data_IF_934649568288
#
_entry.id   IF_934649568288
#
_cell.length_a   1.000
_cell.length_b   1.000
_cell.length_c   1.000
_cell.angle_alpha   90.00
_cell.angle_beta   90.00
_cell.angle_gamma   90.00
#
_symmetry.space_group_name_H-M   'P 1'
#
loop_
_entity.id
_entity.type
_entity.pdbx_description
1 polymer ?
#
# COMPACT_ATOMS: atom_id res chain seq x y z
N UNK A 1 -22.53 0.21 -15.62
CA UNK A 1 -21.75 1.38 -15.37
C UNK A 1 -20.63 1.51 -16.31
N UNK A 2 -21.01 2.60 -17.01
CA UNK A 2 -19.47 3.10 -17.85
C UNK A 2 -18.24 3.22 -17.19
N UNK A 3 -17.53 2.86 -17.52
CA UNK A 3 -15.97 2.96 -16.94
C UNK A 3 -15.34 4.85 -16.98
N UNK A 4 -15.46 5.20 -15.54
CA UNK A 4 -14.62 6.25 -15.60
C UNK A 4 -13.29 6.16 -15.88
N UNK A 5 -13.22 7.09 -17.06
CA UNK A 5 -11.30 7.32 -17.47
C UNK A 5 -10.90 8.28 -17.04
N UNK A 6 -9.80 7.97 -16.70
CA UNK A 6 -8.77 9.30 -16.05
C UNK A 6 -8.47 10.31 -17.03
N UNK A 7 -8.78 11.75 -16.99
CA UNK A 7 -8.59 12.86 -17.44
C UNK A 7 -6.76 12.85 -18.14
N UNK A 8 -6.45 12.65 -17.14
CA UNK A 8 -4.73 13.49 -17.54
C UNK A 8 -3.93 12.05 -17.50
N UNK A 9 -2.49 12.13 -18.30
CA UNK A 9 -1.70 10.88 -18.00
C UNK A 9 -0.93 11.17 -17.18
N UNK A 10 -1.15 12.85 -16.96
CA UNK A 10 -0.20 12.88 -15.34
C UNK A 10 -0.46 12.61 -14.19
N UNK A 11 -2.46 12.34 -14.28
CA UNK A 11 -2.72 11.83 -13.16
C UNK A 11 -2.82 10.06 -12.67
N UNK A 12 -2.31 9.51 -14.18
CA UNK A 12 -2.67 7.86 -14.03
C UNK A 12 -0.76 7.42 -13.96
N UNK A 13 -0.02 8.38 -14.21
CA UNK A 13 1.35 8.51 -13.98
C UNK A 13 1.45 8.34 -12.03
N UNK A 14 1.11 9.59 -11.51
CA UNK A 14 1.35 9.68 -10.55
C UNK A 14 0.27 8.75 -9.33
N UNK A 15 -0.50 8.29 -9.64
CA UNK A 15 -1.84 7.34 -9.52
C UNK A 15 -0.93 6.02 -9.60
N UNK A 16 -0.47 5.46 -9.82
CA UNK A 16 0.49 4.27 -10.53
C UNK A 16 1.54 4.19 -9.65
N UNK A 17 2.46 5.65 -9.51
CA UNK A 17 3.52 5.44 -8.43
C UNK A 17 3.19 5.60 -6.96
N UNK A 18 1.87 6.41 -6.48
CA UNK A 18 1.57 6.26 -5.64
C UNK A 18 1.17 5.14 -4.90
N UNK A 19 0.86 3.83 -6.16
CA UNK A 19 0.53 2.63 -5.74
C UNK A 19 1.48 1.70 -5.55
N UNK A 20 2.90 2.37 -6.37
CA UNK A 20 3.76 1.64 -6.53
C UNK A 20 5.06 2.04 -5.32
N UNK A 21 5.17 2.93 -4.67
CA UNK A 21 5.74 3.86 -3.56
C UNK A 21 5.41 3.10 -2.25
N UNK A 22 5.57 2.62 -1.50
CA UNK A 22 4.70 1.76 -0.32
C UNK A 22 6.18 2.36 1.16
N UNK A 23 5.65 2.39 2.66
CA UNK A 23 5.96 1.97 3.02
C UNK A 23 7.48 1.25 3.43
N UNK A 24 7.27 0.32 2.69
CA UNK A 24 8.67 -0.41 2.51
C UNK A 24 9.74 -0.16 1.95
N UNK A 25 9.28 0.75 0.90
CA UNK A 25 10.72 1.65 0.13
C UNK A 25 10.98 2.22 1.48
N UNK A 26 10.92 3.00 2.28
CA UNK A 26 11.18 3.60 3.10
C UNK A 26 12.05 3.47 4.08
N UNK A 27 11.86 1.96 4.54
CA UNK A 27 12.76 1.95 6.04
C UNK A 27 13.30 0.50 5.20
N UNK A 28 12.21 -0.39 4.76
CA UNK A 28 12.61 -2.15 4.82
C UNK A 28 13.90 -2.05 3.80
N UNK A 29 13.54 -1.67 2.97
CA UNK A 29 14.65 -1.95 1.73
C UNK A 29 16.00 -0.87 2.24
N UNK A 30 16.01 -0.03 3.04
CA UNK A 30 17.46 0.23 3.35
C UNK A 30 18.06 -0.50 4.38
N UNK A 31 16.92 -0.95 5.42
CA UNK A 31 17.55 -2.13 6.54
C UNK A 31 18.07 -3.30 5.79
N UNK A 32 17.27 -4.19 4.59
CA UNK A 32 17.53 -5.12 4.31
C UNK A 32 18.93 -4.56 3.31
N UNK A 33 18.89 -3.83 2.71
CA UNK A 33 20.28 -3.22 1.88
C UNK A 33 21.53 -3.39 3.08
N UNK A 34 21.27 -2.60 3.96
CA UNK A 34 22.44 -2.72 5.09
C UNK A 34 23.01 -3.89 5.82
N UNK A 35 21.79 -5.13 6.10
CA UNK A 35 22.18 -6.41 6.24
C UNK A 35 22.72 -6.99 5.45
N UNK A 36 22.35 -6.82 4.31
CA UNK A 36 22.80 -7.72 3.75
C UNK A 36 23.82 -7.52 2.45
N UNK A 37 25.30 -6.54 2.31
CA UNK A 37 26.35 -6.57 2.09
C UNK A 37 26.18 -5.02 0.72
N UNK A 38 25.11 -4.49 1.19
CA UNK A 38 24.84 -3.30 0.87
C UNK A 38 24.90 -3.30 -0.70
N UNK A 39 25.68 -2.40 -1.78
CA UNK A 39 25.19 -2.45 -3.25
C UNK A 39 25.56 -3.82 -3.81
N UNK A 40 25.98 -4.24 -3.46
CA UNK A 40 25.99 -6.05 -3.66
C UNK A 40 24.63 -6.95 -3.72
N UNK A 41 23.84 -6.80 -2.67
CA UNK A 41 22.67 -7.07 -2.72
C UNK A 41 21.72 -5.96 -3.54
N UNK A 42 22.15 -4.86 -3.63
CA UNK A 42 20.88 -3.68 -4.56
C UNK A 42 21.37 -4.24 -6.23
N UNK A 43 22.22 -4.54 -6.75
CA UNK A 43 22.51 -6.00 -8.25
C UNK A 43 21.75 -6.75 -8.33
N UNK A 44 21.72 -7.81 -7.10
CA UNK A 44 20.87 -8.84 -7.54
C UNK A 44 19.55 -8.28 -7.79
N UNK A 45 19.37 -7.82 -6.13
CA UNK A 45 17.70 -7.19 -6.18
C UNK A 45 17.45 -6.25 -7.69
N UNK A 46 17.87 -5.32 -8.00
CA UNK A 46 17.78 -5.37 -9.58
C UNK A 46 17.83 -6.37 -10.75
N UNK A 47 18.65 -7.40 -10.82
CA UNK A 47 18.47 -8.51 -11.71
C UNK A 47 16.92 -9.11 -11.16
N UNK A 48 16.61 -9.22 -9.77
CA UNK A 48 15.31 -10.08 -10.04
C UNK A 48 14.27 -9.17 -9.97
N UNK A 49 14.07 -7.64 -10.11
CA UNK A 49 13.29 -7.36 -10.30
C UNK A 49 13.03 -7.04 -11.58
N UNK A 50 13.94 -7.03 -13.02
CA UNK A 50 13.83 -7.38 -14.19
C UNK A 50 13.21 -9.26 -14.36
N UNK A 51 14.13 -9.79 -13.88
CA UNK A 51 13.75 -10.78 -14.46
C UNK A 51 11.99 -11.91 -13.90
N UNK A 52 12.03 -11.35 -12.48
CA UNK A 52 10.60 -11.96 -12.22
C UNK A 52 9.79 -10.87 -11.92
N UNK A 53 9.76 -9.47 -11.76
CA UNK A 53 9.39 -8.44 -11.42
C UNK A 53 8.75 -7.79 -12.68
N UNK A 54 9.35 -7.72 -13.67
CA UNK A 54 8.99 -7.17 -14.96
C UNK A 54 8.07 -8.05 -15.50
N UNK A 55 8.20 -9.69 -15.61
CA UNK A 55 7.15 -10.04 -16.14
C UNK A 55 5.62 -10.83 -15.59
N UNK A 56 5.78 -10.46 -13.92
CA UNK A 56 4.20 -10.33 -13.52
C UNK A 56 3.37 -9.37 -13.89
N UNK A 57 4.23 -7.78 -13.71
CA UNK A 57 3.91 -6.61 -14.11
C UNK A 57 3.03 -6.88 -15.50
N UNK A 58 3.68 -6.97 -16.51
CA UNK A 58 3.41 -7.24 -17.56
C UNK A 58 2.06 -8.37 -18.00
N UNK A 59 1.87 -9.18 -16.78
CA UNK A 59 1.00 -10.06 -16.94
C UNK A 59 0.19 -9.52 -16.75
N UNK A 60 0.13 -8.84 -15.53
CA UNK A 60 -1.30 -8.44 -14.58
C UNK A 60 -1.84 -7.45 -15.50
N UNK A 61 -0.92 -6.73 -16.10
CA UNK A 61 -1.20 -5.25 -17.38
C UNK A 61 -2.16 -5.99 -18.35
N UNK A 62 -1.50 -7.16 -18.61
CA UNK A 62 -2.19 -7.75 -20.00
C UNK A 62 -3.98 -8.17 -19.54
N UNK A 63 -3.86 -9.09 -18.39
CA UNK A 63 -5.23 -9.82 -17.92
C UNK A 63 -6.01 -8.04 -17.28
N UNK A 64 -5.40 -7.16 -17.10
CA UNK A 64 -6.33 -5.82 -16.82
C UNK A 64 -7.21 -5.19 -18.44
N UNK A 65 -5.63 -5.10 -19.32
CA UNK A 65 -6.67 -5.35 -20.32
C UNK A 65 -7.35 -5.75 -21.14
N UNK A 66 -7.21 -6.63 -21.13
CA UNK A 66 -8.13 -7.87 -21.83
C UNK A 66 -9.24 -8.30 -21.28
N UNK A 67 -9.10 -8.29 -19.28
CA UNK A 67 -10.41 -7.82 -18.72
C UNK A 67 -11.32 -6.43 -18.77
N UNK A 68 -10.28 -5.42 -18.94
CA UNK A 68 -11.31 -4.10 -18.45
C UNK A 68 -12.18 -4.31 -17.13
N UNK A 69 -11.85 -4.97 -16.51
CA UNK A 69 -12.46 -5.09 -15.22
C UNK A 69 -11.76 -5.37 -14.10
N UNK A 70 -12.57 -5.38 -12.61
CA UNK A 70 -12.03 -5.51 -11.04
C UNK A 70 -10.96 -6.80 -11.29
N UNK A 71 -10.08 -6.98 -10.45
CA UNK A 71 -9.94 -8.26 -9.97
C UNK A 71 -10.85 -9.42 -10.10
N UNK A 72 -11.47 -9.41 -9.37
CA UNK A 72 -12.78 -10.51 -8.96
C UNK A 72 -13.65 -10.67 -10.07
N UNK A 73 -13.46 -9.46 -11.39
CA UNK A 73 -14.62 -10.04 -12.19
C UNK A 73 -13.52 -10.79 -13.31
N UNK A 74 -12.67 -9.75 -13.60
CA UNK A 74 -11.14 -10.18 -14.39
C UNK A 74 -11.07 -11.69 -14.08
N UNK A 75 -11.45 -12.61 -13.54
CA UNK A 75 -11.31 -14.12 -12.94
C UNK A 75 -12.24 -14.37 -13.54
N UNK A 76 -13.55 -14.11 -13.45
CA UNK A 76 -14.81 -14.56 -13.96
C UNK A 76 -15.11 -14.73 -15.09
N UNK A 77 -14.49 -13.48 -16.17
CA UNK A 77 -14.77 -12.89 -17.44
C UNK A 77 -13.56 -13.63 -17.89
N UNK A 78 -12.59 -14.05 -17.80
CA UNK A 78 -10.87 -14.61 -18.78
C UNK A 78 -10.99 -15.90 -18.11
N UNK A 79 -11.94 -17.01 -17.53
CA UNK A 79 -11.78 -17.94 -17.07
C UNK A 79 -11.57 -19.04 -18.45
N UNK A 80 -10.82 -19.62 -19.16
CA UNK A 80 -10.78 -21.11 -19.52
C UNK A 80 -12.21 -21.68 -19.14
N UNK A 81 -13.42 -22.10 -20.41
CA UNK A 81 -14.79 -23.02 -20.47
C UNK A 81 -13.66 -24.13 -19.79
N UNK A 82 -14.62 -24.66 -18.49
CA UNK A 82 -14.07 -26.11 -17.81
C UNK A 82 -12.79 -25.52 -16.34
N UNK A 83 -12.19 -24.61 -16.42
CA UNK A 83 -11.19 -24.27 -15.16
C UNK A 83 -12.61 -23.68 -14.02
N UNK A 84 -11.83 -23.92 -13.19
CA UNK A 84 -12.23 -23.17 -11.80
C UNK A 84 -11.54 -21.90 -11.10
N UNK A 85 -11.06 -21.44 -12.01
CA UNK A 85 -9.91 -20.19 -11.39
C UNK A 85 -10.80 -18.76 -10.83
N UNK A 86 -12.37 -19.30 -11.15
CA UNK A 86 -12.72 -17.95 -10.31
C UNK A 86 -12.61 -18.11 -8.86
N UNK A 87 -11.99 -19.32 -7.95
CA UNK A 87 -11.96 -19.25 -6.88
C UNK A 87 -10.78 -18.86 -6.02
N UNK A 88 -9.83 -18.19 -6.84
CA UNK A 88 -8.68 -17.34 -6.71
C UNK A 88 -9.21 -15.92 -6.31
N UNK A 89 -10.91 -15.23 -6.80
CA UNK A 89 -10.65 -13.67 -6.77
C UNK A 89 -11.08 -13.65 -4.95
N UNK A 90 -11.73 -14.78 -4.33
CA UNK A 90 -12.10 -14.75 -2.99
C UNK A 90 -10.76 -14.28 -2.42
N UNK A 91 -9.37 -14.85 -2.88
CA UNK A 91 -8.12 -15.20 -2.27
C UNK A 91 -7.59 -13.66 -2.26
N UNK A 92 -7.60 -13.05 -3.78
CA UNK A 92 -7.24 -12.08 -4.27
C UNK A 92 -7.97 -10.65 -2.95
N UNK A 93 -9.02 -11.03 -2.94
CA UNK A 93 -10.21 -10.16 -2.55
C UNK A 93 -9.83 -9.58 -0.81
N UNK A 94 -9.38 -11.15 -0.03
CA UNK A 94 -9.39 -11.47 1.15
C UNK A 94 -7.82 -10.53 1.16
N UNK A 95 -7.02 -10.37 0.58
CA UNK A 95 -5.45 -10.04 0.40
C UNK A 95 -5.19 -8.46 0.71
N UNK A 96 -5.98 -7.95 0.23
CA UNK A 96 -6.57 -6.45 -0.22
C UNK A 96 -7.14 -5.80 0.72
N UNK A 97 -8.73 -6.92 1.60
CA UNK A 97 -9.34 -6.35 2.73
C UNK A 97 -8.02 -6.76 4.12
N UNK A 98 -7.15 -7.22 3.95
CA UNK A 98 -6.07 -7.72 4.97
C UNK A 98 -5.22 -6.31 4.98
N UNK A 99 -4.52 -6.41 3.96
CA UNK A 99 -3.68 -5.49 3.39
C UNK A 99 -3.99 -3.59 3.77
N UNK A 100 -5.41 -3.08 3.66
CA UNK A 100 -5.94 -2.28 4.00
C UNK A 100 -6.40 -2.31 5.45
N UNK A 101 -6.64 -3.12 6.23
CA UNK A 101 -6.63 -3.12 7.60
C UNK A 101 -4.92 -2.78 8.22
N UNK A 102 -4.21 -3.44 7.54
CA UNK A 102 -2.65 -3.12 8.00
C UNK A 102 -2.04 -1.70 7.45
N UNK A 103 -2.10 -1.20 6.55
CA UNK A 103 -2.08 0.02 5.85
C UNK A 103 -3.12 1.13 7.05
N UNK A 104 -4.37 1.19 6.96
CA UNK A 104 -5.07 1.86 7.55
C UNK A 104 -4.44 2.35 9.15
N UNK A 105 -4.31 1.12 9.53
CA UNK A 105 -4.09 1.36 11.08
C UNK A 105 -2.38 2.18 11.00
N UNK A 106 -1.70 1.48 10.47
CA UNK A 106 -0.17 2.13 10.45
C UNK A 106 0.18 3.58 9.91
N UNK A 107 -1.01 3.93 9.41
CA UNK A 107 -1.27 5.20 8.81
C UNK A 107 -1.95 6.41 9.47
N UNK A 108 -3.18 5.78 9.90
CA UNK A 108 -3.20 6.52 11.90
C UNK A 108 -2.06 6.84 12.75
N UNK A 109 -1.15 5.63 13.32
CA UNK A 109 0.13 6.00 13.92
C UNK A 109 0.87 7.39 13.10
N UNK A 110 0.63 6.81 12.15
CA UNK A 110 1.99 8.09 11.26
C UNK A 110 1.21 9.70 11.46
N UNK A 111 0.04 9.60 11.34
CA UNK A 111 -0.94 10.39 11.45
C UNK A 111 -0.95 11.17 13.02
N UNK A 112 -1.43 10.29 14.10
CA UNK A 112 -1.16 10.94 15.14
C UNK A 112 0.33 10.98 15.63
N UNK A 113 0.90 10.71 15.08
CA UNK A 113 3.09 11.46 15.56
C UNK A 113 3.29 12.39 14.82
N UNK A 114 2.45 12.67 13.28
CA UNK A 114 2.35 14.25 12.63
C UNK A 114 1.90 15.03 14.05
N UNK A 115 1.06 14.87 14.70
CA UNK A 115 0.05 16.04 15.02
C UNK A 115 0.90 16.11 16.59
N UNK A 116 1.42 15.11 17.24
CA UNK A 116 2.76 15.08 18.03
C UNK A 116 3.63 15.49 18.16
N UNK A 117 4.28 15.83 16.93
CA UNK A 117 5.45 16.06 16.32
C UNK A 117 5.13 18.19 16.32
N UNK A 118 3.96 18.25 15.64
CA UNK A 118 3.34 19.66 15.03
C UNK A 118 3.42 20.41 17.04
N UNK A 119 2.79 19.44 17.81
CA UNK A 119 2.40 19.95 19.25
C UNK A 119 4.07 20.20 19.93
N UNK A 120 5.12 19.57 19.28
CA UNK A 120 6.44 20.11 20.02
C UNK A 120 6.31 18.69 21.22
N UNK A 121 5.62 17.86 21.41
CA UNK A 121 5.54 16.58 22.32
C UNK A 121 7.15 16.07 21.94
N UNK A 122 7.68 15.94 21.26
CA UNK A 122 9.35 15.19 21.43
C UNK A 122 10.49 16.12 21.38
N UNK A 123 10.10 17.54 21.67
CA UNK A 123 11.42 18.73 21.35
C UNK A 123 11.81 18.08 23.12
N UNK A 124 13.78 17.87 23.10
CA UNK A 124 14.30 17.66 24.48
C UNK A 124 14.27 16.14 24.70
N UNK A 125 13.32 14.85 24.02
CA UNK A 125 13.11 13.94 24.35
C UNK A 125 14.74 12.94 23.51
N UNK A 126 15.33 12.10 24.50
CA UNK A 126 15.99 11.65 24.01
C UNK A 126 15.81 10.11 23.35
N UNK A 127 16.58 8.89 22.21
CA UNK A 127 15.43 8.21 21.62
C UNK A 127 15.46 6.81 22.61
N UNK A 128 15.29 6.90 23.40
CA UNK A 128 14.90 6.13 24.40
C UNK A 128 13.45 6.40 25.04
N UNK A 129 13.31 7.55 25.49
CA UNK A 129 11.87 8.67 25.38
C UNK A 129 10.88 8.36 24.49
N UNK A 130 11.25 8.68 23.44
CA UNK A 130 10.25 8.40 22.00
C UNK A 130 9.91 6.70 22.02
N UNK A 131 11.03 6.13 22.25
CA UNK A 131 10.16 4.75 22.57
C UNK A 131 9.16 4.09 23.49
N UNK A 132 9.59 5.00 24.48
CA UNK A 132 8.32 5.02 25.36
C UNK A 132 7.01 5.51 25.04
N UNK A 133 7.11 6.64 24.21
CA UNK A 133 5.91 7.04 23.61
C UNK A 133 5.17 6.11 22.80
N UNK A 134 6.15 5.58 22.13
CA UNK A 134 5.69 4.42 20.97
C UNK A 134 4.80 3.21 22.23
N UNK A 135 5.14 2.68 23.36
CA UNK A 135 4.80 1.50 24.56
C UNK A 135 3.56 2.57 24.54
N UNK A 136 3.48 3.28 25.06
CA UNK A 136 2.66 3.90 25.68
C UNK A 136 1.12 4.32 24.48
N UNK A 137 1.13 4.24 23.46
CA UNK A 137 0.18 4.56 22.44
C UNK A 137 -0.35 2.94 22.19
N UNK A 138 0.99 2.13 22.23
CA UNK A 138 0.45 0.49 21.70
C UNK A 138 -0.73 0.23 23.01
N UNK A 139 -0.37 0.88 24.17
CA UNK A 139 -1.33 0.36 25.73
C UNK A 139 -2.81 1.89 25.40
N UNK A 140 -2.78 2.41 24.13
CA UNK A 140 -3.64 3.61 24.33
C UNK A 140 -5.01 3.25 22.98
N UNK A 141 -5.79 1.89 23.43
CA UNK A 141 -5.93 1.40 21.76
C UNK A 141 -7.56 2.54 21.11
N UNK A 142 -8.08 3.15 22.08
CA UNK A 142 -9.19 3.96 22.13
C UNK A 142 -9.01 5.14 20.36
N UNK A 143 -6.85 5.50 20.95
CA UNK A 143 -6.51 6.81 20.32
C UNK A 143 -6.08 5.72 19.32
N UNK A 144 -5.36 5.06 19.07
CA UNK A 144 -5.21 4.23 17.44
C UNK A 144 -6.43 3.80 16.70
N UNK A 145 -8.01 3.39 17.42
CA UNK A 145 -8.85 3.44 16.82
C UNK A 145 -9.42 4.72 16.13
N UNK A 146 -9.37 5.68 17.10
CA UNK A 146 -9.55 6.83 16.38
C UNK A 146 -9.05 7.67 15.29
N UNK A 147 -7.90 7.32 15.39
CA UNK A 147 -6.69 7.84 14.12
C UNK A 147 -7.03 7.00 12.73
N UNK A 148 -7.36 6.06 13.46
CA UNK A 148 -7.46 4.67 11.94
C UNK A 148 -8.86 5.36 11.61
N UNK A 149 -10.00 5.34 12.09
CA UNK A 149 -11.11 5.86 11.47
C UNK A 149 -11.02 6.82 10.84
N UNK A 150 -10.30 8.57 11.56
CA UNK A 150 -9.94 9.35 10.62
C UNK A 150 -9.62 9.37 9.03
N UNK A 151 -8.02 8.37 9.29
CA UNK A 151 -7.36 7.95 8.18
C UNK A 151 -8.40 7.55 6.92
N UNK A 152 -9.33 6.69 7.44
CA UNK A 152 -10.20 5.34 6.81
C UNK A 152 -11.45 6.98 6.44
N UNK A 153 -11.88 7.45 7.00
CA UNK A 153 -12.82 8.94 6.64
C UNK A 153 -12.01 9.68 5.54
N UNK A 154 -10.70 10.35 5.72
CA UNK A 154 -10.03 10.79 4.85
C UNK A 154 -9.69 10.32 3.22
N UNK A 155 -9.46 8.86 3.17
CA UNK A 155 -9.31 8.10 2.50
C UNK A 155 -10.69 8.12 1.45
N UNK A 156 -11.64 8.02 2.13
CA UNK A 156 -12.79 7.64 1.41
C UNK A 156 -13.75 8.99 0.98
N UNK A 157 -13.34 10.55 1.67
CA UNK A 157 -13.31 12.00 1.32
C UNK A 157 -12.35 11.72 0.06
N UNK A 158 -11.36 11.46 -0.19
CA UNK A 158 -10.19 11.88 -1.16
C UNK A 158 -10.69 10.98 -2.59
N UNK A 159 -11.21 9.60 -2.34
CA UNK A 159 -11.71 8.97 -3.06
C UNK A 159 -13.04 9.40 -4.07
N UNK A 160 -14.08 9.76 -3.18
CA UNK A 160 -15.15 10.49 -3.49
C UNK A 160 -15.22 12.03 -4.31
N UNK A 161 -14.01 12.41 -3.95
CA UNK A 161 -13.67 14.23 -4.78
C UNK A 161 -13.64 13.50 -6.75
N UNK A 162 -13.38 12.25 -6.87
CA UNK A 162 -13.27 11.97 -8.41
C UNK A 162 -12.00 11.68 -8.89
N UNK A 163 -11.39 10.49 -9.20
CA UNK A 163 -9.66 10.41 -10.10
C UNK A 163 -10.32 11.70 -11.47
N UNK A 164 -10.02 12.63 -11.21
CA UNK A 164 -9.44 13.46 -12.34
C UNK A 164 -8.31 13.21 -13.41
#
# INVERSE_FOLDING_TARGET
MEREKLSSRLGFILLSAGCAIGLGNVWRFPYIVGQYGGAAFVLIYIACLILLGLPIIIMEYAVGRGSQKSLALAFDELEPKGTKWHIYKWFGMGGNYLLAMYYTTITGWLLLYFFKTLRGDFNGLDATAVGEQFGSLMNQPLNMFIFMAITVILCFGICSMGLQ
#
